data_IF_941087870420
#
_entry.id   IF_941087870420
#
_cell.length_a   1.000
_cell.length_b   1.000
_cell.length_c   1.000
_cell.angle_alpha   90.00
_cell.angle_beta   90.00
_cell.angle_gamma   90.00
#
_symmetry.space_group_name_H-M   'P 1'
#
loop_
_entity.id
_entity.type
_entity.pdbx_description
1 polymer ?
#
# COMPACT_ATOMS: atom_id res chain seq x y z
N UNK A 1 -6.94 -22.47 4.78
CA UNK A 1 -6.80 -21.15 4.30
C UNK A 1 -6.91 -20.59 5.93
N UNK A 2 -5.66 -19.58 6.23
CA UNK A 2 -5.50 -18.95 7.50
C UNK A 2 -6.36 -17.97 7.26
N UNK A 3 -7.34 -17.45 8.65
CA UNK A 3 -8.10 -16.24 8.40
C UNK A 3 -7.42 -15.23 9.55
N UNK A 4 -7.30 -14.14 8.85
CA UNK A 4 -6.87 -12.88 9.73
C UNK A 4 -7.85 -12.12 10.81
N UNK A 5 -6.95 -12.75 11.65
CA UNK A 5 -8.08 -11.77 13.13
C UNK A 5 -7.97 -10.62 13.09
N UNK A 6 -8.84 -10.10 14.16
CA UNK A 6 -7.89 -8.84 14.86
C UNK A 6 -7.29 -8.51 15.71
N UNK A 7 -6.49 -9.49 16.22
CA UNK A 7 -5.41 -9.82 17.07
C UNK A 7 -4.15 -9.55 15.87
N UNK A 8 -4.10 -10.22 14.80
CA UNK A 8 -3.55 -10.35 13.98
C UNK A 8 -3.10 -9.07 13.54
N UNK A 9 -4.13 -8.07 12.57
CA UNK A 9 -4.26 -6.58 12.79
C UNK A 9 -3.62 -5.45 14.43
N UNK A 10 -3.82 -5.75 15.32
CA UNK A 10 -3.72 -5.06 16.07
C UNK A 10 -2.13 -5.79 16.89
N UNK A 11 -1.92 -6.79 16.69
CA UNK A 11 -0.43 -7.06 16.51
C UNK A 11 0.59 -6.27 15.88
N UNK A 12 0.11 -5.92 14.33
CA UNK A 12 1.08 -5.53 13.29
C UNK A 12 0.93 -4.19 13.70
N UNK A 13 -0.10 -3.50 14.17
CA UNK A 13 -0.37 -1.93 14.75
C UNK A 13 0.48 -1.63 15.32
N UNK A 14 1.13 -2.34 16.47
CA UNK A 14 1.69 -2.43 17.71
C UNK A 14 3.02 -2.20 17.19
N UNK A 15 3.32 -3.56 16.18
CA UNK A 15 4.79 -3.37 15.73
C UNK A 15 5.20 -1.99 14.72
N UNK A 16 4.03 -1.36 14.02
CA UNK A 16 3.99 -0.29 13.11
C UNK A 16 4.65 0.69 14.24
N UNK A 17 4.07 0.46 15.46
CA UNK A 17 4.08 2.14 16.14
C UNK A 17 5.77 1.99 17.06
N UNK A 18 5.91 0.80 16.82
CA UNK A 18 7.40 0.63 17.26
C UNK A 18 8.19 1.30 16.34
N UNK A 19 8.54 0.75 15.08
CA UNK A 19 8.99 1.26 13.76
C UNK A 19 8.97 2.89 13.32
N UNK A 20 7.93 3.14 13.47
CA UNK A 20 7.34 4.34 13.27
C UNK A 20 6.73 5.18 14.54
N UNK A 21 7.57 5.77 15.24
CA UNK A 21 6.68 6.81 16.40
C UNK A 21 5.75 7.66 16.41
N UNK A 22 5.46 8.09 14.99
CA UNK A 22 4.36 8.89 15.01
C UNK A 22 3.20 7.89 14.20
N UNK A 23 3.24 7.20 14.41
CA UNK A 23 2.44 6.19 13.43
C UNK A 23 0.81 6.09 13.96
N UNK A 24 -0.12 6.30 13.20
CA UNK A 24 -1.46 6.30 13.36
C UNK A 24 -2.11 6.25 12.86
N UNK A 25 -3.53 5.21 12.97
CA UNK A 25 -4.14 4.93 12.28
C UNK A 25 -5.82 5.97 12.68
N UNK A 26 -6.06 6.49 11.41
CA UNK A 26 -6.91 7.80 11.33
C UNK A 26 -7.73 7.49 10.17
N UNK A 27 -9.35 9.08 10.53
CA UNK A 27 -9.94 8.53 9.59
C UNK A 27 -10.09 10.05 8.72
N UNK A 28 -10.62 9.82 7.47
CA UNK A 28 -10.77 11.06 6.54
C UNK A 28 -12.21 12.01 7.53
N UNK A 29 -13.08 11.34 7.82
CA UNK A 29 -14.20 11.95 8.16
C UNK A 29 -14.03 12.94 9.36
N UNK A 30 -12.97 12.03 9.88
CA UNK A 30 -12.96 12.47 11.30
C UNK A 30 -11.69 13.53 11.10
N UNK A 31 -11.40 13.81 10.20
CA UNK A 31 -9.79 14.69 10.44
C UNK A 31 -10.29 16.17 9.34
N UNK A 32 -10.15 17.37 10.02
CA UNK A 32 -10.49 18.73 9.35
C UNK A 32 -9.50 18.76 8.14
N UNK A 33 -8.12 18.60 8.53
CA UNK A 33 -7.51 18.97 7.13
C UNK A 33 -7.91 18.21 6.04
N UNK A 34 -8.35 16.83 6.42
CA UNK A 34 -8.32 15.47 4.91
C UNK A 34 -9.68 16.29 4.79
N UNK A 35 -10.89 16.41 4.87
CA UNK A 35 -12.08 17.31 4.67
C UNK A 35 -11.42 18.55 3.87
N UNK A 36 -10.48 19.59 3.91
CA UNK A 36 -10.28 20.50 2.98
C UNK A 36 -9.44 20.21 2.14
N UNK A 37 -8.56 19.37 2.24
CA UNK A 37 -7.94 18.49 1.11
C UNK A 37 -9.06 17.68 0.07
N UNK A 38 -9.41 17.33 0.81
CA UNK A 38 -11.39 16.36 0.07
C UNK A 38 -11.71 17.40 -0.88
N UNK A 39 -12.64 18.87 -0.17
CA UNK A 39 -12.98 19.46 -0.65
C UNK A 39 -12.30 20.35 -2.00
N UNK A 40 -10.93 20.81 -2.21
CA UNK A 40 -10.05 20.79 -3.14
C UNK A 40 -10.10 20.33 -4.07
N UNK A 41 -9.76 18.96 -3.59
CA UNK A 41 -9.73 17.91 -5.09
C UNK A 41 -10.81 17.42 -5.66
N UNK A 42 -11.78 17.75 -4.93
CA UNK A 42 -13.16 17.49 -5.47
C UNK A 42 -13.48 17.70 -7.08
N UNK A 43 -13.13 18.57 -7.38
CA UNK A 43 -12.91 18.68 -9.06
C UNK A 43 -12.46 17.92 -9.94
N UNK A 44 -11.35 17.17 -9.35
CA UNK A 44 -10.20 16.41 -10.28
C UNK A 44 -10.85 14.56 -9.57
N UNK A 45 -10.39 14.36 -8.08
CA UNK A 45 -10.78 13.12 -7.68
C UNK A 45 -12.20 13.35 -6.47
N UNK A 46 -13.28 13.29 -7.21
CA UNK A 46 -14.31 13.08 -6.82
C UNK A 46 -14.34 11.74 -5.22
N UNK A 47 -14.02 11.03 -5.44
CA UNK A 47 -14.12 9.84 -4.55
C UNK A 47 -12.53 9.71 -3.43
N UNK A 48 -11.75 10.86 -3.19
CA UNK A 48 -11.16 11.08 -2.61
C UNK A 48 -11.19 10.53 -0.69
N UNK A 49 -12.54 11.04 -0.37
CA UNK A 49 -12.84 11.00 0.66
C UNK A 49 -13.50 9.64 1.19
N UNK A 50 -13.34 8.94 -0.10
CA UNK A 50 -14.48 7.81 0.10
C UNK A 50 -13.97 6.44 -0.37
N UNK A 51 -13.03 6.17 -1.29
CA UNK A 51 -12.97 5.43 -1.92
C UNK A 51 -10.97 4.82 -1.62
N UNK A 52 -10.53 5.70 -1.48
CA UNK A 52 -8.88 6.06 -1.28
C UNK A 52 -8.69 5.76 0.31
N UNK A 53 -7.44 4.89 0.48
CA UNK A 53 -6.32 5.25 1.85
C UNK A 53 -5.53 6.15 1.03
N UNK A 54 -5.49 7.16 2.48
CA UNK A 54 -4.25 8.53 2.16
C UNK A 54 -3.20 7.98 3.11
N UNK A 55 -1.62 8.22 2.56
CA UNK A 55 -0.75 7.96 3.72
C UNK A 55 -0.11 9.46 3.77
N UNK A 56 0.03 10.59 5.13
CA UNK A 56 0.53 11.86 5.69
C UNK A 56 1.02 12.02 6.84
N UNK A 57 1.83 12.65 7.02
CA UNK A 57 2.50 12.53 8.35
C UNK A 57 2.61 11.62 9.24
N UNK A 58 3.50 10.36 8.75
CA UNK A 58 3.19 9.12 10.11
C UNK A 58 1.63 8.78 9.57
N UNK A 59 1.13 9.09 9.12
CA UNK A 59 -0.60 8.49 9.53
C UNK A 59 -0.82 7.89 8.09
N UNK A 60 -2.05 6.60 8.54
CA UNK A 60 -3.05 6.56 7.92
C UNK A 60 -4.43 6.84 7.98
N UNK A 61 -4.87 7.49 6.90
CA UNK A 61 -5.98 8.21 6.80
C UNK A 61 -7.28 7.15 6.10
N UNK A 62 -7.60 6.26 6.88
CA UNK A 62 -9.08 5.49 6.10
C UNK A 62 -10.10 6.19 5.19
N UNK A 63 -11.30 6.04 4.57
CA UNK A 63 -12.29 7.05 4.94
C UNK A 63 -13.19 7.45 5.62
N UNK A 64 -13.32 6.04 6.50
CA UNK A 64 -14.45 6.28 7.86
C UNK A 64 -14.56 4.76 8.86
N UNK A 65 -14.68 5.31 10.01
CA UNK A 65 -14.80 3.95 10.81
C UNK A 65 -15.94 2.79 10.48
N UNK A 66 -16.86 3.33 10.05
CA UNK A 66 -17.97 2.61 9.96
C UNK A 66 -17.88 1.66 8.85
N UNK A 67 -17.04 2.48 7.28
CA UNK A 67 -16.32 1.69 6.01
C UNK A 67 -15.60 0.83 6.30
N UNK A 68 -14.41 0.86 7.05
CA UNK A 68 -13.84 0.00 7.69
C UNK A 68 -14.25 -0.76 8.36
N UNK A 69 -15.18 -0.71 9.72
CA UNK A 69 -15.45 -1.84 10.44
C UNK A 69 -15.92 -2.81 9.23
N UNK A 70 -16.68 -2.54 7.96
CA UNK A 70 -17.66 -3.93 7.38
C UNK A 70 -16.57 -4.54 6.78
N UNK A 71 -15.65 -4.00 6.07
CA UNK A 71 -14.29 -4.67 5.51
C UNK A 71 -13.94 -5.84 5.89
N UNK A 72 -13.33 -6.95 4.91
CA UNK A 72 -12.97 -8.31 5.14
C UNK A 72 -11.71 -8.42 6.36
N UNK A 73 -11.58 -8.68 7.31
CA UNK A 73 -9.79 -8.29 8.07
C UNK A 73 -8.80 -8.66 7.31
N UNK A 74 -8.91 -9.62 6.00
CA UNK A 74 -7.61 -9.83 5.60
C UNK A 74 -7.20 -8.47 4.45
N UNK A 75 -8.53 -7.86 4.19
CA UNK A 75 -8.74 -6.99 3.17
C UNK A 75 -8.08 -5.32 3.89
N UNK A 76 -8.48 -5.16 5.01
CA UNK A 76 -8.13 -4.26 6.33
C UNK A 76 -6.34 -4.42 6.52
N UNK A 77 -6.18 -5.73 6.67
CA UNK A 77 -4.20 -6.28 6.96
C UNK A 77 -3.97 -6.00 6.00
N UNK A 78 -3.85 -6.20 4.84
CA UNK A 78 -3.37 -6.09 3.57
C UNK A 78 -3.51 -4.78 2.92
N UNK A 79 -4.33 -3.64 3.25
CA UNK A 79 -4.53 -2.30 2.70
C UNK A 79 -3.54 -1.58 4.09
N UNK A 80 -3.20 -1.80 5.33
CA UNK A 80 -2.46 -1.74 6.07
C UNK A 80 -0.97 -1.96 6.09
N UNK A 81 -0.80 -2.78 5.39
CA UNK A 81 0.58 -3.33 5.08
C UNK A 81 1.31 -2.66 3.97
N UNK A 82 0.39 -2.72 3.33
CA UNK A 82 0.47 -1.38 1.46
C UNK A 82 0.86 -0.51 2.19
N UNK A 83 0.20 0.53 2.86
CA UNK A 83 0.25 1.88 3.34
C UNK A 83 1.08 2.42 4.06
N UNK A 84 1.46 1.25 4.98
CA UNK A 84 2.99 1.73 6.08
C UNK A 84 4.19 1.43 5.40
N UNK A 85 4.06 0.61 4.04
CA UNK A 85 5.44 0.59 3.13
C UNK A 85 5.53 2.35 2.57
N UNK A 86 4.63 2.31 2.14
CA UNK A 86 4.87 4.18 1.77
C UNK A 86 4.90 5.15 2.86
N UNK A 87 4.79 4.63 4.21
CA UNK A 87 5.24 5.82 5.45
C UNK A 87 6.57 5.58 5.32
N UNK A 88 6.95 4.06 5.77
CA UNK A 88 8.76 4.23 5.42
C UNK A 88 9.02 4.35 4.61
N UNK A 89 8.76 4.24 3.15
CA UNK A 89 9.22 4.87 2.11
C UNK A 89 9.39 6.90 1.92
N UNK A 90 8.52 7.24 2.45
CA UNK A 90 8.14 8.55 2.91
C UNK A 90 9.51 8.74 3.98
N UNK A 91 9.25 8.06 5.28
CA UNK A 91 10.59 8.61 6.31
C UNK A 91 11.75 8.10 5.49
N UNK A 92 12.18 7.28 4.37
CA UNK A 92 13.68 7.13 3.72
C UNK A 92 13.97 7.87 2.86
N UNK A 93 13.13 8.51 2.07
CA UNK A 93 13.10 8.91 0.67
C UNK A 93 11.99 10.43 0.78
N UNK A 94 12.13 11.36 2.15
CA UNK A 94 10.80 11.91 2.32
C UNK A 94 11.05 13.33 0.86
N UNK A 95 12.17 13.78 0.56
CA UNK A 95 12.13 14.47 -0.89
C UNK A 95 11.47 13.54 -2.22
N UNK A 96 12.30 12.35 -2.83
CA UNK A 96 11.70 11.62 -3.68
C UNK A 96 10.59 11.49 -3.60
N UNK A 97 10.01 10.93 -2.44
CA UNK A 97 8.71 10.09 -2.36
C UNK A 97 7.83 11.20 -2.54
N UNK A 98 7.52 12.62 -1.68
CA UNK A 98 7.04 13.59 -1.76
C UNK A 98 6.78 14.07 -3.61
N UNK A 99 7.76 14.40 -4.02
CA UNK A 99 8.24 14.69 -5.57
C UNK A 99 7.49 13.89 -6.36
N UNK A 100 7.51 12.36 -6.34
CA UNK A 100 6.98 11.31 -7.28
C UNK A 100 5.46 11.61 -7.03
N UNK A 101 4.77 12.14 -6.00
CA UNK A 101 3.17 12.17 -6.18
C UNK A 101 3.22 13.46 -6.34
N UNK A 102 4.08 14.73 -6.40
CA UNK A 102 3.82 16.15 -7.07
C UNK A 102 3.51 16.42 -8.31
N UNK A 103 4.75 15.66 -8.91
CA UNK A 103 5.45 16.33 -10.48
C UNK A 103 4.70 15.45 -11.35
N UNK A 104 3.54 14.50 -11.13
CA UNK A 104 3.57 13.65 -12.34
C UNK A 104 1.75 13.32 -12.62
N UNK A 105 1.28 14.39 -13.16
CA UNK A 105 -0.29 14.28 -13.30
C UNK A 105 -0.11 14.49 -15.35
N UNK A 106 -0.64 13.93 -16.21
CA UNK A 106 0.15 11.82 -16.55
C UNK A 106 0.99 11.73 -17.07
N UNK A 107 2.08 11.00 -15.93
CA UNK A 107 3.22 10.78 -17.26
C UNK A 107 3.70 8.85 -16.89
N UNK A 108 3.63 8.49 -17.88
CA UNK A 108 4.19 7.03 -18.14
C UNK A 108 5.65 6.40 -17.68
N UNK A 109 5.78 6.06 -17.08
CA UNK A 109 7.21 5.75 -15.76
C UNK A 109 7.40 6.29 -14.50
N UNK A 110 6.88 6.72 -13.83
CA UNK A 110 6.89 7.69 -12.49
C UNK A 110 7.60 6.63 -11.46
N UNK A 111 8.42 7.63 -10.52
CA UNK A 111 9.27 6.86 -9.42
C UNK A 111 7.54 6.12 -8.77
N UNK A 112 6.68 6.86 -8.70
CA UNK A 112 5.50 6.65 -8.26
C UNK A 112 5.17 5.23 -8.37
N UNK A 113 4.92 4.16 -9.23
CA UNK A 113 5.02 3.21 -9.76
C UNK A 113 5.95 2.17 -9.31
N UNK A 114 6.63 2.58 -8.90
CA UNK A 114 8.56 1.73 -8.29
C UNK A 114 7.70 1.70 -6.21
N UNK A 115 7.00 2.78 -6.15
CA UNK A 115 6.58 2.82 -4.47
C UNK A 115 5.16 1.72 -4.29
N UNK A 116 4.43 2.03 -5.06
CA UNK A 116 2.96 1.46 -5.48
C UNK A 116 3.57 0.05 -5.84
N UNK A 117 4.34 -0.27 -6.58
CA UNK A 117 5.13 -1.93 -6.71
C UNK A 117 4.92 -2.48 -5.25
N UNK A 118 6.35 -1.88 -4.52
CA UNK A 118 6.56 -2.50 -3.16
C UNK A 118 5.76 -2.28 -2.45
N UNK A 119 4.35 -1.56 -2.28
CA UNK A 119 3.47 -1.68 -1.50
C UNK A 119 2.31 -3.40 -1.97
N UNK A 120 2.32 -3.13 -3.57
CA UNK A 120 1.84 -4.32 -3.66
C UNK A 120 2.48 -6.04 -3.76
N UNK A 121 3.58 -5.55 -3.41
CA UNK A 121 4.50 -7.11 -2.74
C UNK A 121 4.05 -7.41 -1.41
N UNK A 122 3.08 -6.41 -0.82
CA UNK A 122 2.63 -6.97 0.92
C UNK A 122 1.32 -7.66 0.45
N UNK A 123 0.76 -6.84 -0.32
CA UNK A 123 -0.88 -7.72 -0.62
C UNK A 123 -0.26 -9.37 -1.46
N UNK A 124 0.67 -9.40 -2.04
CA UNK A 124 0.88 -10.86 -2.45
C UNK A 124 1.48 -11.45 -1.32
N UNK A 125 2.30 -11.01 -0.50
CA UNK A 125 2.65 -11.49 0.86
C UNK A 125 1.61 -12.54 1.99
N UNK A 126 0.66 -11.25 2.05
CA UNK A 126 -0.88 -11.30 2.73
C UNK A 126 -1.28 -12.57 1.98
N UNK A 127 -1.61 -12.46 0.51
CA UNK A 127 -2.80 -13.42 -0.15
C UNK A 127 -1.63 -15.49 0.35
N UNK A 128 -0.04 -15.23 0.37
CA UNK A 128 0.43 -16.63 0.64
C UNK A 128 0.49 -16.73 2.01
N UNK A 129 0.62 -15.83 3.08
CA UNK A 129 0.21 -15.89 4.15
C UNK A 129 -0.79 -16.55 4.75
N UNK A 130 -1.89 -16.64 3.79
CA UNK A 130 -2.87 -16.69 4.15
C UNK A 130 -3.77 -18.35 3.68
N UNK A 131 -3.37 -18.40 2.28
CA UNK A 131 -3.21 -19.33 1.55
C UNK A 131 -2.34 -20.48 1.12
N UNK A 132 -1.09 -19.80 1.45
CA UNK A 132 0.00 -20.74 0.72
C UNK A 132 0.31 -20.64 -0.45
N UNK A 133 -0.32 -19.43 -1.47
CA UNK A 133 -0.57 -19.86 -2.82
C UNK A 133 -1.14 -17.65 -3.08
N UNK A 134 -0.66 -17.46 -4.68
CA UNK A 134 -0.87 -16.37 -5.10
C UNK A 134 -1.43 -16.80 -6.56
N UNK A 135 -2.35 -16.21 -6.40
CA UNK A 135 -3.43 -16.40 -7.53
C UNK A 135 -3.11 -15.48 -8.73
N UNK A 136 -3.18 -15.95 -9.94
CA UNK A 136 -3.04 -14.70 -11.13
C UNK A 136 -3.98 -14.11 -11.39
N UNK A 137 -5.56 -14.24 -10.75
CA UNK A 137 -6.49 -13.34 -10.49
C UNK A 137 -5.92 -12.08 -9.64
N UNK A 138 -5.21 -12.12 -8.55
CA UNK A 138 -4.41 -11.28 -7.70
C UNK A 138 -3.47 -10.35 -8.66
N UNK A 139 -2.58 -10.64 -9.55
CA UNK A 139 -1.69 -10.52 -10.17
C UNK A 139 -2.40 -9.37 -11.19
N UNK A 140 -2.98 -10.11 -11.87
CA UNK A 140 -4.05 -9.27 -12.58
C UNK A 140 -4.66 -8.05 -12.24
N UNK A 141 -5.41 -7.68 -11.17
CA UNK A 141 -5.51 -6.78 -10.57
C UNK A 141 -5.12 -6.02 -10.45
N UNK A 142 -3.68 -6.29 -9.32
CA UNK A 142 -2.31 -5.05 -9.56
C UNK A 142 -2.31 -4.47 -10.75
N UNK A 143 -1.87 -5.58 -11.85
CA UNK A 143 -1.34 -5.10 -13.00
C UNK A 143 -2.65 -3.67 -14.16
N UNK A 144 -3.79 -4.19 -13.28
CA UNK A 144 -5.08 -3.23 -13.87
C UNK A 144 -5.11 -1.69 -13.09
N UNK A 145 -4.02 -2.07 -11.67
CA UNK A 145 -4.21 -0.82 -11.09
C UNK A 145 -3.08 0.19 -11.47
N UNK A 146 -2.17 -0.38 -11.85
CA UNK A 146 -1.01 0.57 -13.12
C UNK A 146 -1.09 1.03 -14.18
N UNK A 147 -1.68 0.35 -14.71
CA UNK A 147 -2.13 0.74 -16.45
C UNK A 147 -3.55 1.53 -16.90
N UNK A 148 -4.27 1.36 -15.79
CA UNK A 148 -5.61 1.92 -15.55
C UNK A 148 -5.49 3.73 -15.27
N UNK A 149 -6.40 4.49 -15.82
CA UNK A 149 -6.41 6.07 -16.02
C UNK A 149 -6.83 6.43 -14.84
N UNK A 150 -7.96 5.44 -14.24
CA UNK A 150 -7.82 5.85 -12.38
C UNK A 150 -6.70 6.15 -11.49
N UNK A 151 -5.65 5.67 -11.81
CA UNK A 151 -4.23 6.03 -11.42
C UNK A 151 -3.21 6.41 -12.57
N UNK A 152 -4.06 6.75 -13.50
CA UNK A 152 -2.94 7.92 -13.78
C UNK A 152 -2.18 7.21 -15.06
N UNK A 153 -2.59 5.64 -15.92
CA UNK A 153 -1.05 5.22 -16.36
C UNK A 153 0.14 4.76 -15.68
N UNK A 154 -0.14 5.19 -14.70
CA UNK A 154 1.44 4.81 -13.96
C UNK A 154 2.91 4.08 -14.84
N UNK A 155 2.30 3.37 -15.11
CA UNK A 155 3.02 2.10 -15.87
C UNK A 155 2.09 1.35 -16.90
N UNK A 156 2.38 1.81 -18.13
CA UNK A 156 1.46 1.51 -19.14
C UNK A 156 2.19 -0.04 -19.94
N UNK A 157 3.18 -0.36 -19.69
CA UNK A 157 3.88 -1.54 -19.83
C UNK A 157 3.39 -3.49 -19.19
N UNK A 158 1.93 -3.20 -19.42
CA UNK A 158 1.19 -4.54 -18.76
C UNK A 158 1.99 -5.70 -18.91
N UNK A 159 2.98 -6.36 -19.85
CA UNK A 159 3.55 -7.56 -20.34
C UNK A 159 4.68 -7.52 -19.10
N UNK A 160 5.57 -6.10 -19.13
CA UNK A 160 6.30 -6.27 -18.35
C UNK A 160 6.41 -6.10 -16.88
N UNK A 161 5.35 -5.40 -16.64
CA UNK A 161 4.59 -5.24 -14.96
C UNK A 161 3.91 -7.21 -14.48
N UNK A 162 3.54 -7.19 -15.29
CA UNK A 162 3.43 -9.36 -14.95
C UNK A 162 4.37 -9.95 -15.23
N UNK A 163 5.58 -9.93 -16.00
CA UNK A 163 7.09 -10.42 -15.88
C UNK A 163 7.71 -10.48 -14.34
N UNK A 164 7.68 -9.03 -13.90
CA UNK A 164 8.00 -8.59 -12.48
C UNK A 164 7.07 -9.19 -11.71
N UNK A 165 5.50 -9.22 -11.81
CA UNK A 165 5.13 -9.52 -10.16
C UNK A 165 4.83 -11.28 -10.31
N UNK A 166 5.10 -11.39 -11.22
CA UNK A 166 5.82 -13.20 -11.78
C UNK A 166 6.77 -13.68 -10.97
N UNK A 167 7.80 -13.21 -11.14
CA UNK A 167 8.88 -13.14 -11.04
C UNK A 167 9.19 -13.09 -9.38
N UNK A 168 8.62 -11.68 -8.59
CA UNK A 168 7.91 -11.68 -7.56
C UNK A 168 7.36 -12.70 -6.46
N UNK A 169 6.54 -13.48 -7.16
CA UNK A 169 5.59 -14.62 -6.92
C UNK A 169 6.46 -15.73 -6.23
N UNK A 170 7.49 -15.91 -7.37
CA UNK A 170 8.66 -16.90 -7.27
C UNK A 170 9.06 -17.15 -5.80
N UNK A 171 9.77 -15.47 -5.99
CA UNK A 171 10.45 -15.07 -4.89
C UNK A 171 10.01 -15.39 -3.49
N UNK A 172 8.38 -15.05 -3.45
CA UNK A 172 7.66 -15.12 -2.26
C UNK A 172 7.46 -16.93 -2.30
N UNK A 173 7.51 -17.51 -3.28
CA UNK A 173 6.91 -19.13 -3.24
C UNK A 173 8.21 -19.88 -2.58
N UNK A 174 8.96 -19.36 -2.83
CA UNK A 174 10.98 -19.60 -2.46
C UNK A 174 11.00 -19.22 -0.94
N UNK A 175 10.19 -18.56 -0.20
CA UNK A 175 10.75 -18.18 0.89
C UNK A 175 11.63 -17.07 0.88
N UNK A 176 11.84 -16.59 -0.76
CA UNK A 176 13.66 -14.91 -1.00
C UNK A 176 12.79 -13.94 -0.92
N UNK A 177 11.27 -13.85 -0.50
CA UNK A 177 10.65 -12.81 0.11
C UNK A 177 9.80 -12.56 1.52
N UNK A 178 10.09 -12.26 2.60
CA UNK A 178 9.75 -12.58 3.59
C UNK A 178 8.39 -11.13 4.07
N UNK A 179 7.56 -11.02 4.91
CA UNK A 179 6.95 -9.65 5.21
C UNK A 179 6.81 -10.01 6.76
N UNK A 180 6.33 -8.83 7.40
CA UNK A 180 5.47 -7.58 6.94
C UNK A 180 6.44 -6.40 6.68
N UNK A 181 7.94 -7.00 6.49
CA UNK A 181 9.43 -6.02 6.22
C UNK A 181 9.49 -5.52 5.27
N UNK A 182 9.59 -4.24 4.46
CA UNK A 182 9.58 -3.80 3.34
C UNK A 182 11.51 -4.31 3.11
N UNK A 183 12.11 -3.98 3.87
CA UNK A 183 13.72 -3.87 3.72
C UNK A 183 14.43 -4.52 4.34
N UNK A 184 13.97 -5.71 5.26
CA UNK A 184 14.85 -7.09 5.48
C UNK A 184 15.44 -7.61 4.57
N UNK A 185 15.30 -7.69 3.08
CA UNK A 185 16.14 -8.21 1.75
C UNK A 185 16.70 -6.90 0.63
N UNK A 186 16.72 -5.55 1.17
CA UNK A 186 17.16 -4.29 0.82
C UNK A 186 18.07 -3.66 1.12
N UNK A 187 18.76 -4.41 2.62
CA UNK A 187 20.55 -4.25 2.71
C UNK A 187 20.57 -3.25 3.59
N UNK A 188 19.37 -2.73 4.34
CA UNK A 188 20.03 -1.73 5.53
C UNK A 188 19.37 -2.25 6.48
N UNK A 189 18.98 -2.83 7.34
CA UNK A 189 18.03 -3.21 8.58
C UNK A 189 17.91 -4.58 8.68
N UNK A 190 18.93 -4.95 9.02
CA UNK A 190 19.00 -6.09 10.16
C UNK A 190 17.98 -5.63 11.21
N UNK A 191 16.73 -6.63 11.78
CA UNK A 191 16.37 -6.73 13.09
C UNK A 191 17.54 -6.47 14.07
N UNK A 192 17.74 -5.56 14.79
CA UNK A 192 18.60 -5.60 16.26
C UNK A 192 17.84 -6.74 16.94
#
# INVERSE_FOLDING_TARGET
MKDISQQDIDTYVTWCQQHLPGFAICYKDESTLQKWIGALLWPINKRYMTAYTTVMFGKIYFPSRETVALWPKAQMYATLRHEFVHLMDAKRFPLWFEISYLLFFPAVLTMRAYWEYRGYVQNLLVEYERTNAISEETITWIVERFVRSEYGWMYPFRQHLTNILQRTKQRILKGELRGPYPYCEWGKETPT
#
